data_IF_041315566975
#
_entry.id   IF_041315566975
#
_cell.length_a   1.000
_cell.length_b   1.000
_cell.length_c   1.000
_cell.angle_alpha   90.00
_cell.angle_beta   90.00
_cell.angle_gamma   90.00
#
_symmetry.space_group_name_H-M   'P 1'
#
loop_
_entity.id
_entity.type
_entity.pdbx_description
1 polymer ?
#
# COMPACT_ATOMS: atom_id res chain seq x y z
N UNK A 1 43.64 -8.01 50.36
CA UNK A 1 42.45 -6.81 50.38
C UNK A 1 42.22 -6.38 49.25
N UNK A 2 40.56 -6.14 49.60
CA UNK A 2 39.43 -5.30 49.08
C UNK A 2 39.42 -4.96 47.36
N UNK A 3 38.56 -5.05 47.39
CA UNK A 3 37.61 -5.40 45.71
C UNK A 3 37.10 -3.84 45.54
N UNK A 4 36.74 -2.93 44.12
CA UNK A 4 35.51 -2.66 43.59
C UNK A 4 35.32 -2.53 42.32
N UNK A 5 34.69 -3.92 41.83
CA UNK A 5 32.88 -3.85 42.01
C UNK A 5 32.56 -2.35 42.20
N UNK A 6 32.68 -1.67 40.81
CA UNK A 6 31.91 -0.33 40.29
C UNK A 6 32.21 -0.12 38.52
N UNK A 7 31.07 0.00 37.90
CA UNK A 7 29.63 0.48 37.96
C UNK A 7 28.82 -0.05 36.64
N UNK A 8 27.69 -0.57 36.62
CA UNK A 8 26.34 -0.23 36.44
C UNK A 8 26.43 -0.10 35.13
N UNK A 9 26.24 -1.16 34.22
CA UNK A 9 24.57 -1.22 33.27
C UNK A 9 23.81 0.22 32.80
N UNK A 10 24.42 1.16 32.04
CA UNK A 10 23.70 1.70 31.48
C UNK A 10 23.73 2.05 29.91
N UNK A 11 23.63 0.98 29.43
CA UNK A 11 23.46 0.66 27.98
C UNK A 11 22.00 0.04 27.19
N UNK A 12 21.50 -0.29 28.28
CA UNK A 12 20.11 -0.87 27.63
C UNK A 12 18.78 0.07 26.96
N UNK A 13 19.22 1.48 27.22
CA UNK A 13 17.57 1.95 26.69
C UNK A 13 17.74 3.20 25.44
N UNK A 14 18.65 2.42 24.55
CA UNK A 14 18.77 3.38 23.28
C UNK A 14 17.55 2.37 22.25
N UNK A 15 17.55 1.21 22.39
CA UNK A 15 16.55 0.82 21.26
C UNK A 15 15.15 0.97 21.39
N UNK A 16 14.74 1.91 22.43
CA UNK A 16 13.25 2.12 21.98
C UNK A 16 12.49 3.22 20.92
N UNK A 17 13.50 3.91 20.34
CA UNK A 17 13.00 4.95 19.49
C UNK A 17 13.28 4.80 18.29
N UNK A 18 13.13 3.12 17.45
CA UNK A 18 13.44 2.64 16.24
C UNK A 18 11.88 2.56 15.72
N UNK A 19 10.75 2.61 16.39
CA UNK A 19 9.71 2.39 15.66
C UNK A 19 9.20 3.42 14.05
N UNK A 20 10.36 3.36 13.18
CA UNK A 20 9.59 4.10 11.73
C UNK A 20 9.07 3.00 11.36
N UNK A 21 7.31 3.36 11.85
CA UNK A 21 6.47 2.82 10.71
C UNK A 21 7.05 3.66 9.58
N UNK A 22 7.13 3.02 8.03
CA UNK A 22 7.44 3.35 6.94
C UNK A 22 6.20 4.55 6.74
N UNK A 23 6.22 5.96 6.30
CA UNK A 23 5.06 6.48 6.26
C UNK A 23 4.27 6.26 5.19
N UNK A 24 3.19 5.87 5.19
CA UNK A 24 1.97 5.53 4.39
C UNK A 24 2.31 6.34 2.77
N UNK A 25 2.87 5.73 1.87
CA UNK A 25 2.71 6.43 0.43
C UNK A 25 1.61 7.26 0.49
N UNK A 26 1.59 8.57 -0.30
CA UNK A 26 1.03 9.58 -0.01
C UNK A 26 0.41 9.40 -1.86
N UNK A 27 1.10 8.83 -2.93
CA UNK A 27 0.85 8.61 -3.90
C UNK A 27 1.66 6.90 -4.37
N UNK A 28 1.75 6.20 -4.58
CA UNK A 28 2.11 5.15 -5.33
C UNK A 28 1.56 4.21 -6.55
N UNK A 29 2.32 3.46 -7.73
CA UNK A 29 1.78 2.89 -8.30
C UNK A 29 2.30 1.11 -8.32
N UNK A 30 1.50 0.52 -8.51
CA UNK A 30 1.66 -0.91 -8.82
C UNK A 30 1.25 -1.93 -10.00
N UNK A 31 2.44 -2.47 -10.11
CA UNK A 31 1.59 -3.66 -11.27
C UNK A 31 1.25 -4.42 -10.83
N UNK A 32 0.51 -5.14 -11.13
CA UNK A 32 -0.19 -6.39 -10.93
C UNK A 32 0.13 -7.57 -12.20
N UNK A 33 -0.58 -8.68 -12.26
CA UNK A 33 -0.74 -9.87 -13.05
C UNK A 33 -1.34 -9.17 -14.45
N UNK A 34 -1.36 -9.77 -15.27
CA UNK A 34 -2.20 -9.12 -17.08
C UNK A 34 -1.89 -8.04 -17.37
N UNK A 35 -0.69 -7.57 -17.16
CA UNK A 35 -0.39 -6.07 -17.46
C UNK A 35 -1.03 -5.17 -17.03
N UNK A 36 -1.57 -5.29 -15.53
CA UNK A 36 -2.88 -4.43 -14.94
C UNK A 36 -1.68 -3.38 -14.27
N UNK A 37 -1.38 -2.03 -14.74
CA UNK A 37 -1.37 -0.83 -13.39
C UNK A 37 -2.45 -0.57 -12.57
N UNK A 38 -2.31 -0.43 -11.43
CA UNK A 38 -3.16 0.33 -10.22
C UNK A 38 -2.14 1.74 -9.78
N UNK A 39 -2.66 2.83 -9.87
CA UNK A 39 -2.18 3.77 -9.00
C UNK A 39 -3.01 4.54 -7.99
N UNK A 40 -2.94 5.01 -7.20
CA UNK A 40 -3.77 6.21 -6.09
C UNK A 40 -2.73 7.23 -5.57
N UNK A 41 -3.41 8.17 -5.50
CA UNK A 41 -3.05 9.29 -5.05
C UNK A 41 -4.23 9.74 -3.83
N UNK A 42 -3.68 9.63 -2.85
CA UNK A 42 -4.07 9.81 -1.17
C UNK A 42 -4.52 11.23 -0.77
N UNK A 43 -3.58 12.27 -1.67
CA UNK A 43 -4.08 13.73 -1.46
C UNK A 43 -4.94 14.13 -2.01
N UNK A 44 -5.37 13.52 -3.29
CA UNK A 44 -6.65 13.99 -4.25
C UNK A 44 -7.77 12.63 -3.57
N UNK A 45 -7.25 11.72 -3.78
CA UNK A 45 -8.69 10.49 -3.06
C UNK A 45 -8.77 10.05 -4.22
N UNK A 46 -8.17 9.95 -5.33
CA UNK A 46 -8.59 9.18 -6.65
C UNK A 46 -7.17 7.55 -7.12
N UNK A 47 -7.86 7.15 -8.12
CA UNK A 47 -7.03 5.74 -7.89
C UNK A 47 -7.59 5.88 -9.98
N UNK A 48 -6.06 4.85 -10.57
CA UNK A 48 -6.48 4.89 -11.79
C UNK A 48 -5.97 3.64 -12.13
N UNK A 49 -6.44 2.60 -12.68
CA UNK A 49 -6.32 1.45 -12.87
C UNK A 49 -6.06 1.74 -14.54
N UNK A 50 -4.66 0.68 -15.15
CA UNK A 50 -4.84 0.91 -16.76
C UNK A 50 -4.86 -0.50 -16.77
N UNK A 51 -5.46 -1.19 -17.78
CA UNK A 51 -6.20 -2.27 -18.51
C UNK A 51 -6.00 -2.79 -20.25
N UNK A 52 -5.18 -3.21 -20.74
CA UNK A 52 -5.41 -3.92 -22.04
C UNK A 52 -5.60 -2.59 -22.77
N UNK A 53 -4.88 -1.66 -22.61
CA UNK A 53 -4.44 0.03 -23.29
C UNK A 53 -5.80 0.83 -22.94
N UNK A 54 -7.01 0.13 -21.62
CA UNK A 54 -8.04 0.92 -21.22
C UNK A 54 -6.91 1.92 -20.01
N UNK A 55 -7.72 2.95 -19.48
CA UNK A 55 -7.31 3.54 -18.39
C UNK A 55 -9.06 4.16 -17.54
N UNK A 56 -9.28 3.65 -16.57
CA UNK A 56 -10.12 3.77 -15.71
C UNK A 56 -9.48 4.64 -14.71
N UNK A 57 -10.64 5.81 -14.73
CA UNK A 57 -10.37 6.58 -13.50
C UNK A 57 -11.70 6.70 -12.00
N UNK A 58 -11.30 6.58 -10.92
CA UNK A 58 -12.17 6.65 -9.84
C UNK A 58 -11.70 7.37 -8.44
N UNK A 59 -12.60 6.94 -7.37
CA UNK A 59 -12.19 7.37 -6.74
C UNK A 59 -11.95 6.38 -5.46
N UNK A 60 -11.27 6.65 -4.13
CA UNK A 60 -11.21 5.59 -3.16
C UNK A 60 -11.57 6.41 -1.96
N UNK A 61 -11.78 6.04 -0.84
CA UNK A 61 -11.90 6.04 0.75
C UNK A 61 -10.39 5.74 1.25
N UNK A 62 -10.51 5.91 2.67
CA UNK A 62 -9.04 6.19 3.97
C UNK A 62 -8.76 4.55 3.86
N UNK A 63 -10.14 3.44 3.29
CA UNK A 63 -9.73 1.94 4.10
C UNK A 63 -9.17 1.28 2.70
N UNK A 64 -9.44 2.42 1.67
CA UNK A 64 -9.32 1.15 0.39
C UNK A 64 -10.02 0.43 -0.83
N UNK A 65 -11.51 1.47 -0.33
CA UNK A 65 -12.56 0.74 -0.75
C UNK A 65 -12.74 2.00 -1.92
N UNK A 66 -12.93 1.47 -3.38
CA UNK A 66 -12.74 1.89 -4.47
C UNK A 66 -14.15 2.26 -5.36
N UNK A 67 -14.70 3.56 -5.44
CA UNK A 67 -15.61 3.96 -6.19
C UNK A 67 -15.41 4.59 -7.25
N UNK A 68 -16.50 4.04 -8.83
CA UNK A 68 -15.77 4.32 -9.90
C UNK A 68 -17.24 5.10 -10.70
N UNK A 69 -17.19 6.14 -11.04
CA UNK A 69 -18.25 6.78 -11.78
C UNK A 69 -19.44 6.15 -12.84
N UNK A 70 -20.27 6.46 -12.77
CA UNK A 70 -21.62 5.67 -13.24
C UNK A 70 -20.97 5.53 -14.97
N UNK A 71 -20.54 6.17 -15.62
CA UNK A 71 -20.26 5.35 -16.90
C UNK A 71 -19.46 4.35 -17.25
N UNK A 72 -18.86 4.09 -15.77
CA UNK A 72 -17.95 2.97 -15.43
C UNK A 72 -18.42 1.16 -14.80
N UNK A 73 -19.37 1.59 -14.37
CA UNK A 73 -20.30 1.13 -13.58
C UNK A 73 -21.00 -0.19 -14.51
N UNK A 74 -20.66 -1.39 -14.68
CA UNK A 74 -20.31 -2.58 -15.40
C UNK A 74 -19.26 -2.81 -15.95
N UNK A 75 -18.49 -2.38 -16.01
CA UNK A 75 -17.06 -2.74 -16.21
C UNK A 75 -16.55 -3.80 -15.17
N UNK A 76 -16.34 -4.65 -15.41
CA UNK A 76 -15.96 -5.62 -13.84
C UNK A 76 -14.40 -5.18 -13.16
N UNK A 77 -14.43 -3.91 -12.36
CA UNK A 77 -13.07 -2.87 -12.28
C UNK A 77 -13.25 -3.54 -10.61
N UNK A 78 -12.14 -3.28 -9.87
CA UNK A 78 -12.01 -3.95 -8.51
C UNK A 78 -12.63 -3.05 -7.64
N UNK A 79 -13.03 -4.02 -6.09
CA UNK A 79 -14.03 -2.96 -5.40
C UNK A 79 -12.67 -2.62 -3.96
N UNK A 80 -11.82 -3.16 -4.17
CA UNK A 80 -10.67 -2.51 -2.95
C UNK A 80 -9.31 -2.60 -3.65
N UNK A 81 -8.64 -2.40 -2.40
CA UNK A 81 -7.23 -2.41 -2.35
C UNK A 81 -6.95 -2.83 -1.04
N UNK A 82 -5.25 -3.43 -1.11
CA UNK A 82 -5.03 -3.45 0.62
C UNK A 82 -3.36 -4.00 0.35
N UNK A 83 -2.80 -3.05 1.04
CA UNK A 83 -1.15 -2.88 1.21
C UNK A 83 -0.75 -2.98 2.85
N UNK A 84 -0.25 -4.21 2.79
CA UNK A 84 0.50 -4.59 3.82
C UNK A 84 1.63 -3.70 4.60
N UNK A 85 1.66 -2.92 5.93
CA UNK A 85 2.10 -2.19 6.79
C UNK A 85 3.67 -3.07 7.11
N UNK A 86 3.53 -4.49 6.34
CA UNK A 86 4.79 -5.47 7.02
C UNK A 86 5.44 -5.22 5.60
N UNK A 87 4.78 -5.40 4.54
CA UNK A 87 4.90 -4.96 3.06
C UNK A 87 4.78 -4.56 1.94
N UNK A 88 5.16 -2.71 2.25
CA UNK A 88 4.53 -1.67 1.24
C UNK A 88 4.58 -2.03 0.36
N UNK A 89 5.27 -2.64 -0.47
CA UNK A 89 5.98 -2.60 -2.16
C UNK A 89 5.35 -3.57 -2.51
N UNK A 90 4.38 -4.42 -1.39
CA UNK A 90 3.24 -5.39 -2.19
C UNK A 90 1.72 -4.91 -1.89
N UNK A 91 0.90 -5.25 -2.91
CA UNK A 91 -0.65 -5.00 -2.86
C UNK A 91 -1.60 -6.20 -3.05
N UNK A 92 -2.46 -5.96 -2.81
CA UNK A 92 -3.47 -6.85 -3.66
C UNK A 92 -4.95 -5.94 -3.75
N UNK A 93 -5.18 -6.04 -4.91
CA UNK A 93 -6.56 -5.55 -5.38
C UNK A 93 -7.43 -7.17 -5.60
N UNK A 94 -8.79 -6.34 -4.96
CA UNK A 94 -10.01 -7.27 -4.74
C UNK A 94 -11.22 -6.34 -5.88
N UNK A 95 -12.06 -7.87 -5.77
CA UNK A 95 -13.60 -7.14 -6.93
C UNK A 95 -12.90 -7.46 -7.89
N UNK A 96 -13.75 -7.43 -8.93
CA UNK A 96 -14.24 -6.96 -10.68
C UNK A 96 -13.19 -8.19 -10.64
N UNK A 97 -12.16 -8.20 -12.25
CA UNK A 97 -11.29 -8.71 -12.68
C UNK A 97 -10.60 -8.87 -12.08
N UNK A 98 -10.26 -8.59 -10.25
CA UNK A 98 -9.28 -8.88 -9.46
C UNK A 98 -9.41 -9.98 -8.43
N UNK A 99 -11.08 -10.37 -8.73
CA UNK A 99 -11.44 -11.59 -7.79
C UNK A 99 -10.99 -11.94 -6.50
N UNK A 100 -10.70 -12.32 -5.62
CA UNK A 100 -10.56 -12.81 -4.40
C UNK A 100 -9.60 -11.80 -3.74
N UNK A 101 -8.40 -11.29 -5.33
CA UNK A 101 -7.34 -11.18 -4.41
C UNK A 101 -6.15 -11.39 -5.88
N UNK A 102 -6.22 -10.06 -6.12
CA UNK A 102 -4.81 -10.34 -7.49
C UNK A 102 -3.92 -9.31 -6.79
N UNK A 103 -2.42 -10.04 -7.17
CA UNK A 103 -1.02 -9.55 -6.57
C UNK A 103 -0.90 -8.68 -7.12
N UNK A 104 0.21 -7.45 -6.70
CA UNK A 104 0.50 -6.04 -7.54
C UNK A 104 1.83 -6.21 -6.35
N UNK A 105 2.97 -5.31 -7.21
CA UNK A 105 3.90 -4.98 -6.85
C UNK A 105 4.30 -3.47 -7.13
N UNK A 106 4.91 -2.80 -6.00
CA UNK A 106 5.38 -1.75 -6.23
C UNK A 106 6.31 -1.22 -7.26
N UNK A 107 5.77 -0.41 -8.41
CA UNK A 107 6.26 -0.07 -9.28
C UNK A 107 7.64 1.20 -9.22
N UNK A 108 8.93 0.56 -9.75
CA UNK A 108 10.18 1.23 -9.36
C UNK A 108 10.02 3.27 -9.87
N UNK A 109 10.60 3.63 -8.62
CA UNK A 109 10.11 5.03 -8.86
C UNK A 109 11.63 5.77 -9.52
#
# INVERSE_FOLDING_TARGET
MSIPFRLSAACLLLAALGGCQPPQRIQASYHCEDQIRFSFDRRTQTVEVVRGGERFKGYMDEKGLLTWPKPLAGKSLPDSFYISRKTPDQMKLYGGFAGTGKACRLDPG
#
